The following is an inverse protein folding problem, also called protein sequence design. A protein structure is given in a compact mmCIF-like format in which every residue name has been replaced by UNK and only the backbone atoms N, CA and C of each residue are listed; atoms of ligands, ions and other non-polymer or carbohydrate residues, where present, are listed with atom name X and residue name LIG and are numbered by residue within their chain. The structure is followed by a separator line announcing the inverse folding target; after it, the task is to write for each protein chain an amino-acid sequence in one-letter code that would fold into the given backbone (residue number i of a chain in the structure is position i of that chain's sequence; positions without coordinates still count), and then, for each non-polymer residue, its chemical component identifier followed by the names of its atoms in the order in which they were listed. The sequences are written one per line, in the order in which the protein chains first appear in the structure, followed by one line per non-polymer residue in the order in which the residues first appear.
data_IF_473893783488
#
_entry.id   IF_473893783488
#
_cell.length_a   1.000
_cell.length_b   1.000
_cell.length_c   1.000
_cell.angle_alpha   90.00
_cell.angle_beta   90.00
_cell.angle_gamma   90.00
#
_symmetry.space_group_name_H-M   'P 1'
#
loop_
_entity.id
_entity.type
_entity.pdbx_description
1 polymer ?
#
# COMPACT_ATOMS: atom_id res chain seq x y z
N UNK A 1 -11.59 0.68 1.67
CA UNK A 1 -9.86 0.27 1.18
C UNK A 1 -8.62 0.33 1.88
N UNK A 2 -8.35 -0.69 2.36
CA UNK A 2 -6.80 -0.48 3.18
C UNK A 2 -5.53 -0.08 2.04
N UNK A 3 -4.85 0.89 2.28
CA UNK A 3 -3.60 1.25 1.81
C UNK A 3 -2.59 0.02 1.93
N UNK A 4 -1.71 -0.43 0.98
CA UNK A 4 -0.19 -0.60 1.58
C UNK A 4 0.82 0.04 1.36
N UNK A 5 1.37 0.28 2.67
CA UNK A 5 3.20 1.39 2.61
C UNK A 5 3.71 1.40 1.51
N UNK A 6 3.83 2.59 1.16
CA UNK A 6 4.89 2.71 0.26
C UNK A 6 6.10 1.93 0.30
N UNK A 7 6.89 2.06 1.43
CA UNK A 7 8.23 1.32 1.32
C UNK A 7 7.71 -0.30 1.30
N UNK A 8 6.76 -0.87 1.94
CA UNK A 8 6.94 -2.31 1.76
C UNK A 8 6.32 -2.58 0.11
N UNK A 9 5.44 -1.66 -0.43
CA UNK A 9 5.54 -1.61 -2.01
C UNK A 9 6.71 -2.21 -3.08
N UNK A 10 7.08 -0.56 -2.62
CA UNK A 10 8.59 -0.24 -3.27
C UNK A 10 9.63 -2.18 -3.49
N UNK A 11 9.95 -2.36 -1.85
CA UNK A 11 10.47 -3.40 -1.49
C UNK A 11 9.34 -5.07 -2.41
N UNK A 12 8.90 -4.92 -2.16
CA UNK A 12 7.85 -5.79 -2.88
C UNK A 12 8.33 -5.46 -4.23
N UNK A 13 8.45 -4.67 -5.33
CA UNK A 13 8.35 -4.56 -6.47
C UNK A 13 9.45 -5.37 -6.59
N UNK A 14 10.69 -4.92 -5.77
CA UNK A 14 12.09 -5.00 -6.22
C UNK A 14 12.15 -6.66 -6.20
N UNK A 15 11.55 -6.74 -5.29
CA UNK A 15 11.96 -8.44 -4.61
C UNK A 15 11.60 -9.48 -6.12
N UNK A 16 10.40 -8.71 -6.54
CA UNK A 16 9.27 -9.27 -7.66
C UNK A 16 10.25 -9.38 -8.76
N UNK A 17 10.79 -7.98 -9.60
CA UNK A 17 11.40 -8.22 -10.69
C UNK A 17 12.84 -8.01 -10.45
N UNK A 18 13.72 -8.69 -9.51
CA UNK A 18 14.49 -8.79 -9.46
C UNK A 18 15.34 -11.05 -10.39
N UNK A 19 14.63 -11.40 -10.37
CA UNK A 19 14.77 -12.40 -10.62
C UNK A 19 14.64 -12.10 -12.75
N UNK A 20 14.01 -11.86 -13.10
CA UNK A 20 14.45 -10.83 -14.54
C UNK A 20 15.34 -9.95 -14.55
N UNK A 21 15.69 -9.24 -13.85
CA UNK A 21 16.79 -8.27 -14.13
C UNK A 21 18.29 -8.87 -14.74
N UNK A 22 18.14 -10.30 -14.18
CA UNK A 22 19.82 -11.10 -14.75
C UNK A 22 19.63 -10.88 -16.26
N UNK A 23 18.86 -11.36 -16.81
CA UNK A 23 18.41 -10.88 -18.16
C UNK A 23 18.62 -9.58 -19.01
N UNK A 24 18.31 -8.31 -18.18
CA UNK A 24 18.28 -7.17 -18.67
C UNK A 24 18.93 -6.06 -18.08
N UNK A 25 20.05 -5.56 -18.36
CA UNK A 25 20.68 -4.58 -17.80
C UNK A 25 20.18 -3.18 -17.06
N UNK A 26 19.13 -2.80 -18.22
CA UNK A 26 18.42 -1.38 -18.21
C UNK A 26 17.74 -1.80 -16.72
N UNK A 27 17.11 -2.91 -16.26
CA UNK A 27 16.01 -3.18 -15.12
C UNK A 27 16.99 -3.74 -13.98
N UNK A 28 18.11 -4.00 -14.36
CA UNK A 28 19.03 -4.35 -13.04
C UNK A 28 19.58 -3.15 -12.48
N UNK A 29 19.88 -1.70 -13.28
CA UNK A 29 20.65 -0.59 -12.36
C UNK A 29 19.22 -0.03 -12.66
N UNK A 30 17.93 -0.08 -12.10
CA UNK A 30 16.77 0.33 -11.92
C UNK A 30 16.81 -0.07 -10.56
N UNK A 31 17.08 -1.61 -10.64
CA UNK A 31 16.31 -2.44 -9.50
C UNK A 31 17.60 -2.03 -8.33
N UNK A 32 19.31 -1.49 -8.31
CA UNK A 32 20.07 -1.15 -7.63
C UNK A 32 20.16 0.18 -7.17
N UNK A 33 19.48 0.91 -7.47
CA UNK A 33 18.75 2.42 -7.33
C UNK A 33 17.92 2.51 -6.40
N UNK A 34 16.91 1.35 -6.55
CA UNK A 34 15.28 1.32 -5.76
C UNK A 34 16.01 0.85 -4.69
N UNK A 35 16.96 -0.37 -4.52
CA UNK A 35 17.73 -0.64 -3.36
C UNK A 35 18.59 0.02 -2.77
N UNK A 36 19.60 1.25 -3.17
CA UNK A 36 20.13 2.38 -2.55
C UNK A 36 19.13 2.97 -2.04
N UNK A 37 17.83 3.39 -2.41
CA UNK A 37 16.73 4.36 -1.97
C UNK A 37 16.55 3.88 -0.72
N UNK A 38 15.49 2.70 -0.70
CA UNK A 38 15.15 1.45 0.12
C UNK A 38 16.11 1.19 1.36
N UNK A 39 17.46 1.29 1.21
CA UNK A 39 18.68 1.41 2.59
C UNK A 39 18.77 2.59 3.31
N UNK A 40 18.35 3.70 2.85
CA UNK A 40 18.00 4.92 3.17
C UNK A 40 16.69 5.54 4.05
N UNK A 41 16.79 6.25 4.76
CA UNK A 41 16.02 6.89 5.64
C UNK A 41 14.77 7.57 4.56
N UNK A 42 15.32 8.06 3.21
CA UNK A 42 14.44 8.60 2.04
C UNK A 42 13.13 7.85 1.57
N UNK A 43 13.26 6.24 1.99
CA UNK A 43 12.27 5.46 1.40
C UNK A 43 11.24 5.72 2.38
N UNK A 44 11.36 6.36 3.83
CA UNK A 44 9.92 6.37 4.75
C UNK A 44 9.34 7.58 3.82
N UNK A 45 9.77 8.33 3.10
CA UNK A 45 8.80 9.49 2.44
C UNK A 45 8.05 8.53 0.98
N UNK A 46 6.29 8.50 1.21
CA UNK A 46 5.71 7.83 0.41
C UNK A 46 5.86 8.78 -1.07
N UNK A 47 5.92 9.99 -1.37
CA UNK A 47 6.48 10.70 -2.18
C UNK A 47 7.56 9.62 -2.88
N UNK A 48 8.59 9.28 -2.42
CA UNK A 48 9.78 9.36 -2.92
C UNK A 48 10.14 7.68 -3.04
N UNK A 49 9.25 6.78 -2.13
CA UNK A 49 9.21 5.35 -2.10
C UNK A 49 7.76 4.86 -3.77
N UNK A 50 7.08 5.63 -4.17
CA UNK A 50 5.72 6.11 -4.85
C UNK A 50 6.84 6.43 -6.15
N UNK A 51 7.25 7.05 -6.07
CA UNK A 51 8.37 7.61 -7.64
C UNK A 51 9.36 6.21 -7.65
N UNK A 52 9.84 5.35 -7.07
CA UNK A 52 10.61 5.11 -7.51
C UNK A 52 10.12 3.55 -7.76
N UNK A 53 9.38 3.23 -6.86
CA UNK A 53 8.08 1.68 -7.41
C UNK A 53 7.88 2.05 -8.72
N UNK A 54 7.35 3.36 -9.45
CA UNK A 54 6.99 3.50 -10.66
C UNK A 54 8.06 3.33 -11.47
N UNK A 55 9.13 3.83 -11.41
CA UNK A 55 10.14 3.93 -12.21
C UNK A 55 10.77 2.20 -12.35
N UNK A 56 10.60 0.96 -11.26
CA UNK A 56 10.76 -0.01 -11.16
C UNK A 56 9.36 -0.75 -12.01
N UNK A 57 8.19 -0.54 -12.14
CA UNK A 57 7.17 -0.71 -12.95
C UNK A 57 7.38 -0.41 -14.30
N UNK A 58 7.87 0.54 -14.26
CA UNK A 58 7.91 0.72 -16.48
C UNK A 58 9.36 0.19 -16.47
N UNK A 59 10.10 -0.16 -16.04
CA UNK A 59 11.44 -0.84 -16.47
C UNK A 59 10.84 -2.18 -16.49
N UNK A 60 10.49 -2.72 -16.28
CA UNK A 60 9.58 -4.23 -16.12
C UNK A 60 8.60 -4.43 -17.14
N UNK A 61 8.00 -3.04 -17.53
CA UNK A 61 7.61 -3.59 -18.68
C UNK A 61 7.97 -3.48 -20.24
N UNK A 62 9.01 -2.59 -19.85
CA UNK A 62 10.23 -2.49 -20.90
C UNK A 62 10.85 -3.30 -21.29
N UNK A 63 11.36 -4.37 -19.81
CA UNK A 63 12.24 -5.21 -20.04
C UNK A 63 11.74 -6.50 -20.34
N UNK A 64 10.64 -6.56 -19.74
CA UNK A 64 9.77 -8.20 -20.10
C UNK A 64 8.66 -8.30 -21.24
N UNK A 65 8.93 -8.84 -22.20
CA UNK A 65 7.59 -8.97 -22.84
C UNK A 65 7.05 -10.38 -22.97
N UNK A 66 7.61 -11.42 -22.55
CA UNK A 66 6.67 -12.40 -22.45
C UNK A 66 5.75 -13.04 -21.04
N UNK A 67 5.39 -12.09 -19.76
CA UNK A 67 4.62 -12.04 -19.28
C UNK A 67 3.56 -10.95 -19.35
N UNK A 68 2.54 -10.91 -18.65
CA UNK A 68 1.34 -9.82 -18.97
C UNK A 68 2.28 -8.64 -18.10
N UNK A 69 1.41 -6.99 -18.62
CA UNK A 69 1.66 -5.88 -18.06
C UNK A 69 1.46 -5.72 -16.53
N UNK A 70 0.63 -6.35 -16.44
CA UNK A 70 0.05 -6.46 -15.02
C UNK A 70 0.87 -7.20 -14.12
N UNK A 71 1.45 -8.40 -14.48
CA UNK A 71 2.00 -9.45 -13.63
C UNK A 71 2.77 -9.06 -12.78
N UNK A 72 3.64 -8.06 -13.14
CA UNK A 72 3.81 -7.83 -11.43
C UNK A 72 3.02 -6.78 -10.18
N UNK A 73 2.73 -6.36 -10.79
CA UNK A 73 1.37 -5.31 -9.85
C UNK A 73 0.68 -6.59 -9.29
N UNK A 74 -0.12 -7.80 -9.77
CA UNK A 74 -0.96 -8.37 -9.39
C UNK A 74 -0.45 -9.72 -8.37
N UNK A 75 1.30 -9.71 -8.52
CA UNK A 75 2.56 -10.55 -8.09
C UNK A 75 2.36 -10.12 -6.80
N UNK A 76 2.94 -8.56 -6.51
CA UNK A 76 2.97 -7.70 -5.46
C UNK A 76 2.26 -7.21 -4.83
N UNK A 77 1.21 -7.49 -5.28
CA UNK A 77 -0.35 -7.40 -4.60
C UNK A 77 -0.54 -8.39 -3.88
N UNK A 78 -0.65 -9.57 -3.63
CA UNK A 78 -0.41 -11.10 -3.62
C UNK A 78 0.15 -11.08 -2.32
N UNK A 79 1.80 -10.69 -3.22
CA UNK A 79 2.70 -10.87 -1.75
C UNK A 79 2.42 -9.77 -0.79
N UNK A 80 2.06 -8.54 -0.65
CA UNK A 80 1.35 -7.62 0.05
C UNK A 80 0.51 -8.09 1.17
N UNK A 81 -0.65 -8.44 0.63
CA UNK A 81 -1.87 -9.27 1.10
C UNK A 81 -1.17 -10.15 2.10
N UNK A 82 -0.55 -10.86 1.44
CA UNK A 82 -0.30 -12.45 2.09
C UNK A 82 1.00 -11.94 3.46
N UNK A 83 1.55 -10.43 3.34
CA UNK A 83 2.27 -10.21 4.58
C UNK A 83 1.56 -9.16 5.62
N UNK A 84 0.29 -8.92 5.12
CA UNK A 84 -0.32 -7.58 5.24
C UNK A 84 0.32 -6.65 5.67
N UNK A 85 1.36 -6.01 4.13
CA UNK A 85 1.75 -5.26 4.29
C UNK A 85 1.08 -3.88 4.48
N UNK A 86 0.12 -3.59 5.15
CA UNK A 86 -0.77 -2.40 5.37
C UNK A 86 -0.36 -0.97 6.03
N UNK A 87 -0.41 -0.09 5.18
CA UNK A 87 0.08 1.30 6.07
C UNK A 87 -0.43 1.41 7.28
N UNK A 88 1.08 1.65 7.83
CA UNK A 88 0.52 1.80 10.13
C UNK A 88 0.69 3.31 9.85
N UNK A 89 -0.25 3.82 10.56
CA UNK A 89 0.03 4.84 11.47
C UNK A 89 -0.07 5.09 12.96
N UNK A 90 0.59 5.57 13.60
CA UNK A 90 0.24 5.93 15.50
C UNK A 90 0.04 7.64 15.46
N UNK A 91 -1.34 7.38 15.49
CA UNK A 91 -2.23 8.56 15.85
C UNK A 91 -3.06 8.45 17.12
N UNK A 92 -3.24 9.25 18.36
CA UNK A 92 -3.93 9.25 19.15
C UNK A 92 -3.18 8.09 20.33
N UNK A 93 -1.70 8.04 20.38
CA UNK A 93 -0.75 7.29 20.74
C UNK A 93 -0.60 5.69 20.90
N UNK A 94 -1.47 5.40 19.44
CA UNK A 94 -1.79 3.80 19.22
C UNK A 94 -1.63 3.76 18.02
N UNK A 95 -0.96 2.52 17.27
CA UNK A 95 -0.96 2.25 16.38
C UNK A 95 -1.92 1.60 15.18
N UNK A 96 -2.42 2.83 14.15
CA UNK A 96 -3.78 2.20 13.47
C UNK A 96 -3.53 1.80 12.06
N UNK A 97 -4.22 1.02 11.38
CA UNK A 97 -3.84 1.07 9.71
C UNK A 97 -4.49 1.93 9.15
N UNK A 98 -4.30 2.63 8.57
CA UNK A 98 -4.82 3.75 7.69
C UNK A 98 -5.41 3.01 6.08
N UNK A 99 -6.76 2.97 6.13
CA UNK A 99 -7.22 3.23 5.12
C UNK A 99 -8.42 4.27 4.53
N UNK A 100 -9.49 3.98 3.68
CA UNK A 100 -9.98 4.57 2.99
C UNK A 100 -11.97 4.07 3.06
N UNK A 101 -12.90 5.00 3.80
CA UNK A 101 -14.12 4.21 3.68
C UNK A 101 -14.24 5.31 2.47
N UNK A 102 -15.09 4.93 1.51
CA UNK A 102 -16.09 5.51 0.36
C UNK A 102 -17.28 5.20 0.17
N UNK A 103 -18.17 5.84 -0.41
CA UNK A 103 -19.78 5.54 -0.26
C UNK A 103 -19.43 6.08 -2.15
N UNK A 104 -18.73 6.01 -2.70
CA UNK A 104 -18.48 6.25 -4.21
C UNK A 104 -18.14 7.64 -4.91
N UNK A 105 -19.36 8.53 -3.72
CA UNK A 105 -18.96 9.96 -4.19
C UNK A 105 -17.86 10.42 -3.09
N UNK A 106 -17.87 10.33 -2.27
CA UNK A 106 -16.69 10.76 -0.99
C UNK A 106 -15.83 9.70 -0.71
N UNK A 107 -14.59 10.42 -0.55
CA UNK A 107 -13.90 9.32 0.71
C UNK A 107 -13.16 10.12 1.67
N UNK A 108 -13.29 9.59 2.93
CA UNK A 108 -12.96 9.70 3.91
C UNK A 108 -11.57 8.56 4.75
N UNK A 109 -10.93 9.25 5.34
CA UNK A 109 -9.29 8.40 5.72
C UNK A 109 -10.47 7.54 6.65
N UNK A 110 -10.12 6.53 7.22
CA UNK A 110 -10.31 5.70 8.54
C UNK A 110 -9.38 5.36 8.87
N UNK A 111 -8.76 5.34 10.58
CA UNK A 111 -7.81 4.64 11.37
C UNK A 111 -8.73 3.35 11.66
N UNK A 112 -7.99 2.48 12.07
CA UNK A 112 -8.67 0.89 12.67
C UNK A 112 -7.73 0.49 12.70
N UNK A 113 -8.12 0.05 14.32
CA UNK A 113 -6.71 -0.40 15.34
C UNK A 113 -6.14 -1.14 14.91
N UNK A 114 -4.81 -1.16 14.47
CA UNK A 114 -4.05 -2.49 14.10
C UNK A 114 -4.20 -3.69 14.52
N UNK A 115 -4.52 -4.36 15.96
CA UNK A 115 -5.22 -5.98 15.98
C UNK A 115 -6.35 -6.29 14.51
N UNK A 116 -6.95 -5.45 14.55
CA UNK A 116 -8.01 -5.97 13.02
C UNK A 116 -7.15 -6.12 12.17
N UNK A 117 -5.89 -6.21 11.86
CA UNK A 117 -5.20 -6.60 10.74
C UNK A 117 -5.14 -8.46 10.34
N UNK A 118 -4.68 -8.35 11.27
CA UNK A 118 -4.97 -10.06 11.77
C UNK A 118 -6.47 -10.57 11.00
N UNK A 119 -7.58 -9.89 11.14
CA UNK A 119 -9.52 -10.29 11.17
C UNK A 119 -9.34 -9.99 10.22
N UNK A 120 -8.79 -9.13 8.94
CA UNK A 120 -9.38 -8.81 7.52
C UNK A 120 -9.43 -9.89 6.99
N UNK A 121 -10.16 -10.22 5.93
CA UNK A 121 -9.90 -10.95 4.53
C UNK A 121 -8.74 -10.78 4.33
N UNK A 122 -8.02 -11.69 3.15
CA UNK A 122 -6.79 -11.60 2.23
C UNK A 122 -7.58 -10.93 1.26
N UNK A 123 -7.69 -9.23 1.40
CA UNK A 123 -7.81 -8.63 0.45
C UNK A 123 -8.42 -7.11 0.72
N UNK A 124 -7.56 -6.29 0.39
CA UNK A 124 -7.60 -4.40 0.25
C UNK A 124 -8.49 -3.84 0.31
N UNK A 125 -9.68 -3.68 -0.41
CA UNK A 125 -10.99 -4.06 -0.64
C UNK A 125 -12.20 -4.67 -0.12
N UNK A 126 -13.17 -4.01 0.51
CA UNK A 126 -14.26 -4.95 0.73
C UNK A 126 -15.61 -4.01 1.12
N UNK A 127 -16.55 -4.57 1.29
CA UNK A 127 -17.94 -3.67 1.38
C UNK A 127 -18.23 -4.18 2.90
N UNK A 128 -18.25 -2.30 3.28
CA UNK A 128 -17.98 -3.22 4.83
C UNK A 128 -19.10 -1.76 5.58
N UNK A 129 -19.84 -2.40 6.51
CA UNK A 129 -20.24 -0.73 7.78
C UNK A 129 -19.10 -0.81 8.48
N UNK A 130 -18.90 0.81 9.04
CA UNK A 130 -17.88 1.12 10.72
C UNK A 130 -18.80 1.98 11.52
N UNK A 131 -18.45 1.38 12.51
CA UNK A 131 -18.95 2.84 13.87
C UNK A 131 -17.73 3.41 13.88
N UNK A 132 -18.08 4.54 13.62
CA UNK A 132 -16.35 5.81 13.89
C UNK A 132 -17.03 6.84 14.93
N UNK A 133 -15.71 7.02 15.85
CA UNK A 133 -15.41 8.52 15.90
C UNK A 133 -15.00 9.55 14.97
N UNK A 134 -15.87 10.80 14.60
CA UNK A 134 -15.27 11.71 14.12
C UNK A 134 -14.31 12.40 14.49
N UNK A 135 -13.03 13.02 13.93
CA UNK A 135 -12.42 13.59 14.49
C UNK A 135 -11.68 14.82 13.35
N UNK A 136 -10.97 15.46 13.99
CA UNK A 136 -10.56 16.54 12.93
C UNK A 136 -9.16 15.97 11.90
N UNK A 137 -8.81 16.33 10.81
CA UNK A 137 -7.33 16.14 10.18
C UNK A 137 -6.14 15.51 11.63
N UNK A 138 -5.48 14.82 11.06
CA UNK A 138 -4.46 13.71 11.83
C UNK A 138 -3.40 14.04 11.19
N UNK A 139 -3.08 13.69 10.04
CA UNK A 139 -2.10 13.84 9.00
C UNK A 139 -1.91 14.97 8.23
N UNK A 140 -0.77 15.74 8.24
CA UNK A 140 -0.85 16.83 7.33
C UNK A 140 -1.41 16.75 5.24
N UNK A 141 -0.54 15.38 5.32
CA UNK A 141 -0.89 15.11 3.73
C UNK A 141 -2.25 14.51 3.81
N UNK A 142 -3.27 14.33 4.57
CA UNK A 142 -4.61 14.55 4.41
C UNK A 142 -5.34 15.41 3.45
N UNK A 143 -5.94 15.02 3.03
CA UNK A 143 -6.49 16.20 2.11
C UNK A 143 -7.99 16.50 2.61
N UNK A 144 -8.71 15.51 3.25
CA UNK A 144 -9.93 15.79 4.10
C UNK A 144 -9.62 16.65 5.27
N UNK A 145 -10.63 17.36 5.89
CA UNK A 145 -10.14 18.01 7.20
C UNK A 145 -10.86 17.28 8.48
N UNK A 146 -11.70 16.31 7.83
CA UNK A 146 -12.33 15.03 8.98
C UNK A 146 -10.89 13.37 8.63
N UNK A 147 -11.02 12.84 9.66
CA UNK A 147 -10.80 11.55 9.90
C UNK A 147 -11.38 10.87 10.66
N UNK A 148 -11.81 9.40 10.67
CA UNK A 148 -12.47 8.46 10.72
C UNK A 148 -11.54 7.15 12.04
N UNK A 149 -12.07 7.31 13.38
CA UNK A 149 -11.66 6.30 13.57
C UNK A 149 -12.47 4.88 14.03
N UNK A 150 -12.54 3.69 13.41
CA UNK A 150 -13.17 2.89 13.68
C UNK A 150 -13.32 2.13 15.16
N UNK A 151 -14.19 1.96 15.56
CA UNK A 151 -15.06 1.43 16.88
C UNK A 151 -15.29 0.02 16.82
N UNK A 152 -15.49 -0.34 15.54
CA UNK A 152 -16.16 -1.53 14.75
C UNK A 152 -16.42 -1.40 13.85
N UNK A 153 -16.04 -2.34 12.77
CA UNK A 153 -15.72 -2.73 11.72
C UNK A 153 -16.62 -4.03 11.19
N UNK A 154 -17.69 -4.12 10.47
CA UNK A 154 -18.52 -5.39 9.72
C UNK A 154 -18.13 -5.36 8.24
N UNK A 155 -18.47 -6.60 7.61
CA UNK A 155 -18.26 -6.95 6.22
C UNK A 155 -19.74 -7.25 5.89
N UNK A 156 -19.70 -6.19 5.02
CA UNK A 156 -21.41 -6.70 4.09
C UNK A 156 -21.19 -8.11 3.01
N UNK A 157 -22.01 -9.27 3.40
CA UNK A 157 -21.65 -10.04 2.32
C UNK A 157 -23.15 -9.92 1.40
N UNK A 158 -22.80 -9.63 0.41
CA UNK A 158 -24.22 -9.91 -0.82
C UNK A 158 -23.77 -11.27 -1.55
N UNK A 159 -25.17 -11.84 -0.84
CA UNK A 159 -25.32 -12.58 -2.43
C UNK A 159 -26.26 -12.58 -3.59
#
# INVERSE_FOLDING_TARGET
QFRFAPRDKLQTYVDTARPLARHDKRLAAILESAEEVLGTPLAELPSVAESQRLEVAEAWRRANRELEDDFLDESARRLLLRRRAFDRRRVLDSLHLRGSLSDGEHEVVIYVPEPTAKRLPITSELNGVAICRLLGRQDEQEKASTALFALALGQVVTH
#
